data_IF_625058401310
#
_entry.id   IF_625058401310
#
_cell.length_a   1.000
_cell.length_b   1.000
_cell.length_c   1.000
_cell.angle_alpha   90.00
_cell.angle_beta   90.00
_cell.angle_gamma   90.00
#
_symmetry.space_group_name_H-M   'P 1'
#
loop_
_entity.id
_entity.type
_entity.pdbx_description
1 polymer ?
#
# COMPACT_ATOMS: atom_id res chain seq x y z
N UNK A 1 31.03 -16.80 23.10
CA UNK A 1 30.17 -16.82 22.63
C UNK A 1 30.84 -15.96 21.45
N UNK A 2 31.51 -16.54 19.99
CA UNK A 2 32.65 -16.31 18.99
C UNK A 2 31.51 -15.48 18.22
N UNK A 3 31.54 -14.15 17.92
CA UNK A 3 30.96 -13.06 17.06
C UNK A 3 31.47 -13.67 15.68
N UNK A 4 32.13 -14.14 15.08
CA UNK A 4 32.59 -14.49 13.72
C UNK A 4 31.54 -15.36 12.71
N UNK A 5 30.63 -15.92 13.26
CA UNK A 5 29.72 -16.42 12.44
C UNK A 5 28.68 -15.11 12.03
N UNK A 6 28.53 -14.54 12.60
CA UNK A 6 27.94 -12.97 12.98
C UNK A 6 28.34 -12.02 11.92
N UNK A 7 29.51 -11.69 11.66
CA UNK A 7 30.21 -10.85 11.11
C UNK A 7 30.11 -11.39 9.89
N UNK A 8 30.38 -12.86 9.73
CA UNK A 8 29.59 -13.73 7.85
C UNK A 8 28.89 -13.36 7.68
N UNK A 9 27.86 -13.59 8.55
CA UNK A 9 26.00 -13.54 8.04
C UNK A 9 25.83 -11.95 7.15
N UNK A 10 27.08 -11.30 7.75
CA UNK A 10 26.24 -9.59 7.49
C UNK A 10 27.74 -9.70 6.03
N UNK A 11 28.29 -10.15 5.80
CA UNK A 11 29.09 -9.99 4.48
C UNK A 11 27.95 -10.77 3.65
N UNK A 12 27.26 -11.80 3.67
CA UNK A 12 27.06 -12.83 3.33
C UNK A 12 25.53 -11.98 2.78
N UNK A 13 24.84 -11.05 3.45
CA UNK A 13 23.88 -10.34 3.34
C UNK A 13 23.91 -9.18 2.81
N UNK A 14 25.28 -8.39 2.86
CA UNK A 14 25.73 -7.59 2.13
C UNK A 14 25.80 -7.59 0.35
N UNK A 15 26.11 -9.49 0.15
CA UNK A 15 26.34 -9.74 -1.05
C UNK A 15 25.27 -10.04 -1.73
N UNK A 16 24.32 -9.97 -1.07
CA UNK A 16 22.88 -10.98 -1.19
C UNK A 16 22.36 -12.14 -1.59
N UNK A 17 23.65 -12.65 -0.81
CA UNK A 17 23.13 -14.30 -0.48
C UNK A 17 22.54 -15.20 0.72
N UNK A 18 21.10 -14.29 0.32
CA UNK A 18 20.29 -14.70 1.61
C UNK A 18 19.65 -15.63 2.01
N UNK A 19 20.20 -16.89 1.19
CA UNK A 19 20.14 -18.02 1.75
C UNK A 19 21.01 -18.83 2.34
N UNK A 20 22.43 -18.88 1.89
CA UNK A 20 23.72 -19.17 2.73
C UNK A 20 23.66 -18.52 4.05
N UNK A 21 23.13 -17.05 4.11
CA UNK A 21 22.72 -15.95 5.26
C UNK A 21 22.26 -16.65 6.12
N UNK A 22 20.78 -17.38 6.11
CA UNK A 22 19.64 -18.13 6.67
C UNK A 22 19.95 -19.76 7.56
N UNK A 23 21.32 -20.22 6.41
CA UNK A 23 21.95 -21.52 7.12
C UNK A 23 22.80 -21.07 8.11
N UNK A 24 23.31 -20.26 7.71
CA UNK A 24 24.43 -20.09 8.79
C UNK A 24 24.13 -19.14 9.88
N UNK A 25 22.69 -18.74 9.89
CA UNK A 25 21.98 -17.75 11.22
C UNK A 25 21.33 -18.56 11.80
N UNK A 26 20.97 -19.88 11.13
CA UNK A 26 19.91 -20.76 11.72
C UNK A 26 20.66 -21.69 12.93
N UNK A 27 21.95 -22.02 12.59
CA UNK A 27 23.16 -22.71 13.12
C UNK A 27 23.58 -22.21 14.10
N UNK A 28 23.24 -20.90 14.65
CA UNK A 28 24.18 -19.63 15.29
C UNK A 28 22.50 -19.57 17.17
N UNK A 29 22.97 -20.01 17.75
CA UNK A 29 21.99 -19.64 19.03
C UNK A 29 22.01 -18.33 19.78
N UNK A 30 21.70 -17.61 18.86
CA UNK A 30 22.11 -15.99 19.37
C UNK A 30 20.93 -15.50 19.12
N UNK A 31 20.29 -14.40 19.99
CA UNK A 31 18.52 -13.69 20.16
C UNK A 31 19.44 -12.88 18.41
N UNK A 32 19.91 -12.19 18.55
CA UNK A 32 20.52 -11.10 17.36
C UNK A 32 20.57 -12.11 15.84
N UNK A 33 20.50 -13.16 15.57
CA UNK A 33 20.64 -14.12 14.83
C UNK A 33 19.58 -14.31 14.58
N UNK A 34 18.35 -15.09 15.49
CA UNK A 34 16.65 -14.74 15.50
C UNK A 34 16.48 -13.49 14.55
N UNK A 35 16.84 -12.74 15.52
CA UNK A 35 16.23 -11.36 14.88
C UNK A 35 16.77 -11.08 13.38
N UNK A 36 17.69 -11.09 12.60
CA UNK A 36 18.28 -11.36 11.51
C UNK A 36 17.28 -12.63 10.34
N UNK A 37 17.29 -13.46 10.73
CA UNK A 37 16.36 -14.21 10.43
C UNK A 37 14.85 -13.92 9.80
N UNK A 38 14.14 -13.39 10.99
CA UNK A 38 12.98 -12.51 10.91
C UNK A 38 13.09 -11.62 10.03
N UNK A 39 14.20 -10.56 10.13
CA UNK A 39 14.14 -9.54 9.22
C UNK A 39 14.37 -9.95 7.74
N UNK A 40 14.91 -11.28 7.43
CA UNK A 40 15.41 -11.69 6.29
C UNK A 40 14.00 -12.87 5.82
N UNK A 41 13.31 -12.91 6.71
CA UNK A 41 11.95 -13.44 5.95
C UNK A 41 11.01 -12.34 5.88
N UNK A 42 11.40 -11.41 6.05
CA UNK A 42 10.53 -9.67 5.67
C UNK A 42 10.84 -9.62 4.33
N UNK A 43 12.27 -9.26 4.51
CA UNK A 43 12.78 -9.01 2.96
C UNK A 43 12.68 -9.79 1.79
N UNK A 44 12.79 -11.49 2.04
CA UNK A 44 13.24 -12.15 0.78
C UNK A 44 12.38 -13.85 1.21
N UNK A 45 11.47 -13.88 1.63
CA UNK A 45 10.85 -14.82 1.85
C UNK A 45 10.79 -15.78 1.13
N UNK A 46 11.47 -17.43 1.86
CA UNK A 46 11.47 -18.53 1.35
C UNK A 46 10.59 -18.66 -0.17
N UNK A 47 9.66 -18.33 0.05
CA UNK A 47 8.84 -18.70 -1.16
C UNK A 47 9.30 -17.96 -2.50
N UNK A 48 9.71 -16.68 -1.98
CA UNK A 48 10.91 -16.34 -3.29
C UNK A 48 11.96 -16.71 -3.68
N UNK A 49 12.34 -17.55 -3.34
CA UNK A 49 13.68 -18.51 -3.04
C UNK A 49 13.21 -19.34 -4.06
N UNK A 50 12.57 -20.25 -3.34
CA UNK A 50 11.54 -21.12 -4.36
C UNK A 50 11.20 -20.93 -5.73
N UNK A 51 10.54 -19.49 -5.64
CA UNK A 51 10.10 -19.29 -6.85
C UNK A 51 11.43 -18.84 -8.03
N UNK A 52 12.71 -18.64 -7.17
CA UNK A 52 14.15 -18.43 -7.88
C UNK A 52 14.42 -20.25 -8.48
N UNK A 53 14.35 -20.94 -7.81
CA UNK A 53 14.48 -22.13 -8.06
C UNK A 53 13.82 -22.72 -8.89
N UNK A 54 12.32 -22.54 -9.17
CA UNK A 54 11.70 -23.36 -10.56
C UNK A 54 11.57 -22.23 -11.65
N UNK A 55 12.11 -21.51 -11.66
CA UNK A 55 12.69 -20.42 -13.21
C UNK A 55 14.14 -20.91 -13.62
N UNK A 56 15.24 -21.39 -12.73
CA UNK A 56 16.17 -22.05 -12.81
C UNK A 56 16.04 -23.35 -13.73
N UNK A 57 15.20 -24.02 -13.10
CA UNK A 57 14.71 -25.30 -13.88
C UNK A 57 13.79 -25.62 -14.71
N UNK A 58 13.36 -24.30 -14.85
CA UNK A 58 12.21 -23.97 -16.20
C UNK A 58 10.82 -23.96 -16.13
N UNK A 59 10.38 -24.11 -14.55
CA UNK A 59 9.46 -24.61 -14.15
C UNK A 59 8.82 -23.19 -13.63
N UNK A 60 8.65 -22.90 -15.01
CA UNK A 60 7.84 -21.39 -14.93
C UNK A 60 6.18 -21.35 -14.58
N UNK A 61 5.26 -22.20 -14.98
CA UNK A 61 3.88 -22.27 -14.29
C UNK A 61 4.28 -22.25 -12.60
N UNK A 62 4.39 -23.08 -11.91
CA UNK A 62 4.73 -23.16 -10.81
C UNK A 62 5.23 -22.06 -10.05
N UNK A 63 6.27 -21.64 -10.50
CA UNK A 63 7.16 -20.02 -10.00
C UNK A 63 5.87 -19.10 -10.04
N UNK A 64 5.29 -19.01 -11.15
CA UNK A 64 4.23 -17.70 -11.48
C UNK A 64 2.90 -18.08 -10.55
N UNK A 65 2.91 -19.20 -10.13
CA UNK A 65 1.50 -19.57 -8.79
C UNK A 65 1.92 -18.94 -7.61
N UNK A 66 3.41 -19.64 -7.31
CA UNK A 66 3.81 -19.20 -6.13
C UNK A 66 4.17 -17.87 -5.60
N UNK A 67 4.30 -16.80 -6.75
CA UNK A 67 4.22 -15.62 -7.03
C UNK A 67 3.47 -14.63 -7.03
N UNK A 68 2.61 -15.24 -7.44
CA UNK A 68 0.88 -14.89 -7.45
C UNK A 68 0.05 -14.63 -6.01
N UNK A 69 0.48 -15.98 -5.11
CA UNK A 69 0.46 -15.59 -3.77
C UNK A 69 0.96 -15.02 -2.98
N UNK A 70 2.42 -14.10 -3.57
CA UNK A 70 2.54 -13.35 -2.55
C UNK A 70 2.50 -12.09 -2.77
N UNK A 71 2.01 -11.49 -2.04
CA UNK A 71 1.39 -9.90 -1.64
C UNK A 71 3.06 -8.81 -1.45
N UNK A 72 3.40 -9.44 -2.64
CA UNK A 72 5.06 -8.53 -2.16
C UNK A 72 5.03 -7.79 -3.33
N UNK A 73 5.90 -6.49 -3.41
CA UNK A 73 6.31 -5.92 -4.30
C UNK A 73 7.99 -6.55 -5.41
N UNK A 74 8.15 -6.94 -4.78
CA UNK A 74 9.48 -7.72 -5.42
C UNK A 74 9.00 -8.92 -6.39
N UNK A 75 7.65 -9.94 -6.04
CA UNK A 75 7.30 -10.83 -6.41
C UNK A 75 6.50 -10.16 -7.89
N UNK A 76 5.94 -9.02 -7.58
CA UNK A 76 4.84 -8.32 -8.55
C UNK A 76 5.82 -8.00 -9.67
N UNK A 77 7.16 -7.70 -9.62
CA UNK A 77 8.80 -7.34 -10.26
C UNK A 77 8.96 -8.40 -11.41
N UNK A 78 8.92 -9.68 -10.27
CA UNK A 78 9.44 -11.27 -10.52
C UNK A 78 8.44 -11.42 -12.15
N UNK A 79 6.88 -11.46 -11.73
CA UNK A 79 6.14 -12.02 -12.10
C UNK A 79 6.04 -11.20 -13.74
N UNK A 80 5.96 -9.91 -13.54
CA UNK A 80 6.00 -8.94 -15.17
C UNK A 80 7.51 -9.65 -15.75
N UNK A 81 8.81 -10.00 -15.57
CA UNK A 81 9.69 -9.95 -15.59
C UNK A 81 9.40 -11.73 -16.32
N UNK A 82 9.12 -12.79 -15.48
CA UNK A 82 8.42 -13.76 -16.07
C UNK A 82 7.73 -13.42 -17.39
N UNK A 83 6.56 -12.54 -17.79
CA UNK A 83 5.35 -12.04 -18.40
C UNK A 83 6.30 -12.16 -19.52
N UNK A 84 7.51 -11.27 -19.61
CA UNK A 84 8.25 -10.85 -20.52
C UNK A 84 9.39 -11.58 -21.10
N UNK A 85 10.10 -12.94 -20.43
CA UNK A 85 10.50 -13.72 -20.47
C UNK A 85 9.88 -15.13 -21.68
N UNK A 86 8.55 -15.31 -21.31
CA UNK A 86 7.73 -16.49 -22.08
C UNK A 86 6.04 -15.75 -22.09
N UNK A 87 6.35 -15.11 -23.32
CA UNK A 87 5.20 -14.71 -23.55
C UNK A 87 4.14 -15.59 -23.93
N UNK A 88 4.40 -17.09 -24.84
CA UNK A 88 3.49 -17.81 -24.96
C UNK A 88 2.92 -18.94 -23.82
N UNK A 89 3.81 -18.96 -22.46
CA UNK A 89 2.78 -19.85 -21.35
C UNK A 89 1.71 -18.78 -21.40
N UNK A 90 2.03 -17.30 -21.50
CA UNK A 90 0.77 -16.72 -20.90
C UNK A 90 -0.73 -16.71 -22.29
N UNK A 91 -0.52 -17.37 -23.15
CA UNK A 91 -1.43 -17.38 -24.35
C UNK A 91 -1.97 -18.07 -23.52
N UNK A 92 -1.73 -19.24 -23.68
CA UNK A 92 -2.10 -20.23 -23.69
C UNK A 92 -3.35 -20.84 -22.32
N UNK A 93 -3.21 -19.49 -21.13
CA UNK A 93 -4.13 -19.59 -19.93
C UNK A 93 -4.97 -18.35 -19.66
N UNK A 94 -5.33 -18.09 -21.31
CA UNK A 94 -6.65 -17.51 -21.39
C UNK A 94 -7.46 -18.35 -20.74
N UNK A 95 -8.09 -18.11 -19.42
CA UNK A 95 -9.28 -19.24 -19.18
C UNK A 95 -9.89 -19.51 -20.18
N UNK A 96 -9.92 -20.77 -20.79
CA UNK A 96 -10.58 -21.32 -21.91
C UNK A 96 -12.37 -20.75 -20.99
N UNK A 97 -12.78 -19.99 -21.93
CA UNK A 97 -14.11 -19.06 -22.00
C UNK A 97 -15.08 -20.07 -21.54
N UNK A 98 -15.77 -21.16 -20.53
CA UNK A 98 -16.39 -22.26 -20.33
C UNK A 98 -17.40 -21.10 -20.32
N UNK A 99 -18.11 -21.02 -21.81
CA UNK A 99 -19.26 -20.03 -22.01
C UNK A 99 -20.19 -20.95 -22.17
N UNK A 100 -20.23 -22.26 -21.77
CA UNK A 100 -21.24 -22.78 -20.91
C UNK A 100 -21.91 -22.32 -20.33
N UNK A 101 -22.06 -21.50 -20.21
CA UNK A 101 -23.57 -20.83 -18.92
C UNK A 101 -24.44 -21.11 -19.63
N UNK A 102 -24.85 -22.55 -19.87
CA UNK A 102 -26.41 -23.07 -19.63
C UNK A 102 -27.11 -22.53 -19.17
N UNK A 103 -28.09 -21.50 -19.61
CA UNK A 103 -29.12 -20.66 -19.49
C UNK A 103 -30.26 -21.80 -18.96
N UNK A 104 -30.01 -21.70 -17.10
CA UNK A 104 -30.82 -22.15 -16.36
C UNK A 104 -32.27 -22.02 -16.53
N UNK A 105 -32.79 -20.92 -17.20
CA UNK A 105 -34.05 -20.33 -17.63
C UNK A 105 -34.52 -20.21 -18.90
N UNK A 106 -34.06 -21.62 -19.64
CA UNK A 106 -34.74 -21.84 -20.91
C UNK A 106 -34.93 -23.44 -20.39
N UNK A 107 -35.97 -23.43 -20.00
CA UNK A 107 -36.61 -24.94 -19.24
C UNK A 107 -37.66 -25.06 -20.14
N UNK A 108 -37.86 -24.73 -21.80
CA UNK A 108 -39.54 -24.33 -21.99
C UNK A 108 -40.04 -26.06 -21.06
N UNK A 109 -41.07 -26.01 -20.96
CA UNK A 109 -41.63 -27.14 -20.70
C UNK A 109 -41.87 -27.97 -21.74
N UNK A 110 -41.44 -29.69 -22.00
CA UNK A 110 -41.46 -30.47 -22.57
C UNK A 110 -42.97 -30.35 -22.52
N UNK A 111 -43.60 -30.01 -23.93
CA UNK A 111 -44.46 -30.66 -24.51
C UNK A 111 -44.50 -32.59 -24.96
N UNK A 112 -44.69 -33.00 -24.09
CA UNK A 112 -45.08 -34.39 -24.51
C UNK A 112 -46.30 -34.55 -25.68
N UNK A 113 -45.36 -34.19 -26.66
CA UNK A 113 -46.30 -34.99 -27.97
C UNK A 113 -46.81 -36.51 -27.84
N UNK A 114 -47.53 -36.98 -27.68
CA UNK A 114 -48.45 -38.10 -27.95
C UNK A 114 -48.33 -38.60 -28.88
N UNK A 115 -46.96 -39.43 -29.41
CA UNK A 115 -46.57 -40.34 -30.65
C UNK A 115 -47.76 -41.81 -30.55
N UNK A 116 -48.04 -41.79 -31.83
CA UNK A 116 -49.08 -43.14 -31.84
C UNK A 116 -48.38 -44.23 -32.21
N UNK A 117 -47.17 -45.55 -31.07
CA UNK A 117 -47.48 -46.66 -30.82
C UNK A 117 -46.50 -47.35 -32.34
N UNK A 118 -45.45 -47.30 -31.86
CA UNK A 118 -44.31 -48.35 -32.10
C UNK A 118 -44.35 -48.99 -30.89
N UNK A 119 -44.69 -50.58 -30.94
CA UNK A 119 -44.30 -51.21 -29.82
C UNK A 119 -42.51 -51.35 -29.88
N UNK A 120 -41.88 -51.06 -30.27
CA UNK A 120 -40.73 -51.44 -29.83
C UNK A 120 -40.52 -52.34 -28.74
N UNK A 121 -40.16 -53.62 -28.57
CA UNK A 121 -39.36 -54.22 -27.90
C UNK A 121 -38.33 -53.71 -27.11
N UNK A 122 -38.42 -53.56 -25.83
CA UNK A 122 -37.36 -52.85 -25.47
C UNK A 122 -35.87 -53.62 -25.81
N UNK A 123 -35.39 -53.53 -26.26
CA UNK A 123 -34.15 -53.52 -26.29
C UNK A 123 -33.14 -53.78 -25.73
N UNK A 124 -33.03 -54.99 -25.67
CA UNK A 124 -32.35 -56.09 -24.71
C UNK A 124 -31.07 -55.31 -24.47
N UNK A 125 -30.73 -54.70 -23.69
CA UNK A 125 -29.42 -54.84 -23.25
C UNK A 125 -28.16 -55.91 -23.15
N UNK A 126 -27.14 -55.84 -23.72
CA UNK A 126 -26.10 -56.57 -24.58
C UNK A 126 -24.90 -56.26 -23.72
N UNK A 127 -23.82 -57.29 -23.76
CA UNK A 127 -22.54 -56.72 -22.81
C UNK A 127 -21.66 -57.76 -23.92
N UNK A 128 -20.24 -57.43 -24.04
CA UNK A 128 -19.13 -58.64 -24.23
C UNK A 128 -18.67 -59.60 -23.47
N UNK A 129 -18.50 -60.69 -24.38
CA UNK A 129 -17.87 -61.62 -23.09
C UNK A 129 -16.77 -61.44 -23.19
N UNK A 130 -16.38 -61.53 -22.09
CA UNK A 130 -14.28 -61.39 -21.70
C UNK A 130 -13.42 -62.57 -21.74
N UNK A 131 -14.02 -63.11 -22.37
CA UNK A 131 -13.16 -64.39 -23.01
C UNK A 131 -13.17 -64.96 -24.67
N UNK A 132 -14.66 -64.21 -25.44
CA UNK A 132 -14.39 -64.52 -26.74
C UNK A 132 -14.59 -62.96 -26.93
N UNK A 133 -15.18 -62.07 -26.89
CA UNK A 133 -15.27 -60.32 -27.50
C UNK A 133 -16.73 -60.68 -28.74
N UNK A 134 -17.58 -62.18 -28.36
CA UNK A 134 -18.95 -61.75 -28.54
C UNK A 134 -19.76 -61.03 -27.82
N UNK A 135 -20.95 -60.52 -28.61
CA UNK A 135 -22.05 -60.16 -27.91
C UNK A 135 -23.23 -60.74 -27.70
N UNK A 136 -23.44 -60.72 -26.04
CA UNK A 136 -24.10 -61.54 -25.14
C UNK A 136 -25.05 -60.52 -24.13
N UNK A 137 -26.46 -61.49 -24.53
CA UNK A 137 -27.06 -60.76 -23.03
C UNK A 137 -26.87 -59.98 -21.96
N UNK A 138 -26.97 -58.96 -21.19
CA UNK A 138 -26.76 -58.96 -19.83
C UNK A 138 -27.04 -59.72 -18.83
N UNK A 139 -27.92 -60.30 -19.05
CA UNK A 139 -28.71 -61.60 -17.91
C UNK A 139 -27.77 -62.80 -17.90
N UNK A 140 -27.01 -63.30 -19.24
CA UNK A 140 -26.59 -64.25 -19.71
C UNK A 140 -25.83 -64.44 -18.66
N UNK A 141 -25.54 -65.94 -18.18
CA UNK A 141 -24.59 -66.58 -17.08
C UNK A 141 -23.96 -67.33 -17.72
N UNK A 142 -23.76 -67.75 -19.24
CA UNK A 142 -22.78 -68.62 -20.00
C UNK A 142 -22.61 -68.48 -21.44
N UNK A 143 -21.32 -68.20 -21.96
CA UNK A 143 -21.54 -67.40 -23.01
C UNK A 143 -22.10 -68.90 -24.61
N UNK A 144 -22.78 -68.15 -24.98
CA UNK A 144 -23.30 -69.29 -25.76
C UNK A 144 -22.05 -69.68 -26.92
N UNK A 145 -21.15 -68.33 -27.39
CA UNK A 145 -20.24 -68.96 -28.35
C UNK A 145 -18.63 -69.48 -27.93
N UNK A 146 -18.17 -69.18 -26.49
CA UNK A 146 -17.53 -70.27 -26.25
C UNK A 146 -17.57 -71.14 -25.08
N UNK A 147 -18.99 -70.94 -24.31
CA UNK A 147 -19.17 -72.13 -23.54
C UNK A 147 -18.78 -72.10 -22.25
N UNK A 148 -18.07 -71.09 -21.95
CA UNK A 148 -17.55 -70.46 -20.79
C UNK A 148 -18.85 -69.54 -19.84
N UNK A 149 -18.74 -70.10 -18.21
CA UNK A 149 -19.31 -69.44 -17.28
C UNK A 149 -18.91 -67.81 -17.60
N UNK A 150 -19.50 -66.93 -16.92
CA UNK A 150 -19.70 -65.72 -16.86
C UNK A 150 -19.56 -65.65 -15.09
N UNK A 151 -18.63 -65.32 -14.28
CA UNK A 151 -18.95 -64.93 -13.07
C UNK A 151 -19.69 -63.69 -12.83
N UNK A 152 -20.71 -63.70 -13.11
CA UNK A 152 -21.69 -62.73 -12.77
C UNK A 152 -21.02 -62.31 -11.12
N UNK A 153 -20.32 -61.78 -10.97
CA UNK A 153 -19.95 -60.78 -9.58
C UNK A 153 -21.16 -60.36 -8.90
N UNK A 154 -21.57 -61.04 -7.45
CA UNK A 154 -22.96 -60.77 -6.87
C UNK A 154 -22.69 -59.86 -7.05
N UNK A 155 -24.04 -59.01 -6.96
CA UNK A 155 -24.38 -57.49 -7.14
C UNK A 155 -23.98 -57.09 -5.39
N UNK A 156 -22.67 -56.78 -4.99
CA UNK A 156 -22.74 -56.55 -3.74
C UNK A 156 -23.75 -55.56 -3.33
N UNK A 157 -24.84 -55.32 -2.26
CA UNK A 157 -25.81 -54.32 -1.90
C UNK A 157 -24.81 -53.02 -1.98
N UNK A 158 -24.80 -52.22 -2.84
CA UNK A 158 -24.32 -50.56 -3.24
C UNK A 158 -24.46 -49.85 -1.66
N UNK A 159 -23.73 -49.96 -0.80
CA UNK A 159 -24.04 -48.96 0.23
C UNK A 159 -24.92 -47.81 0.01
N UNK A 160 -26.12 -47.08 0.99
CA UNK A 160 -26.42 -46.29 0.24
C UNK A 160 -25.34 -44.83 1.15
N UNK A 161 -25.01 -44.32 -0.40
CA UNK A 161 -23.69 -43.50 -0.06
C UNK A 161 -24.47 -41.88 -0.37
N UNK A 162 -25.82 -41.60 -0.08
CA UNK A 162 -26.51 -40.14 -0.28
C UNK A 162 -26.19 -39.63 0.96
N UNK A 163 -26.90 -40.56 2.01
CA UNK A 163 -26.31 -40.02 3.53
C UNK A 163 -25.30 -38.75 3.64
N UNK A 164 -23.68 -39.73 3.37
CA UNK A 164 -22.80 -39.18 3.63
C UNK A 164 -21.99 -37.68 2.76
N UNK A 165 -22.74 -38.38 0.84
CA UNK A 165 -22.81 -36.74 -0.12
C UNK A 165 -23.91 -36.01 0.71
N UNK A 166 -24.85 -35.91 1.15
CA UNK A 166 -25.30 -34.89 1.98
C UNK A 166 -24.82 -34.34 3.04
N UNK A 167 -24.21 -35.27 3.76
CA UNK A 167 -23.31 -34.30 4.51
C UNK A 167 -21.99 -33.54 4.39
N UNK A 168 -21.52 -34.03 3.72
CA UNK A 168 -20.62 -33.47 3.02
C UNK A 168 -20.37 -32.26 2.29
N UNK A 169 -21.92 -32.30 1.81
CA UNK A 169 -22.59 -31.33 0.67
C UNK A 169 -22.72 -29.31 1.92
N UNK A 170 -23.61 -29.95 2.92
CA UNK A 170 -23.97 -29.06 3.96
C UNK A 170 -22.50 -29.01 4.73
N UNK A 171 -21.68 -28.87 4.35
CA UNK A 171 -20.10 -28.63 5.20
C UNK A 171 -19.50 -27.57 4.25
N UNK A 172 -19.76 -28.09 3.35
CA UNK A 172 -19.17 -27.14 1.69
C UNK A 172 -19.58 -25.73 1.81
N UNK A 173 -21.36 -25.88 1.92
CA UNK A 173 -22.07 -24.50 2.16
C UNK A 173 -21.82 -23.79 3.29
N UNK A 174 -21.54 -24.47 4.55
CA UNK A 174 -21.05 -23.66 5.51
C UNK A 174 -19.52 -22.69 5.49
N UNK A 175 -18.59 -24.23 5.18
CA UNK A 175 -17.62 -23.54 4.62
C UNK A 175 -17.15 -22.11 3.66
N UNK A 176 -18.27 -22.20 2.78
CA UNK A 176 -18.22 -21.22 1.85
C UNK A 176 -18.64 -19.60 2.42
N UNK A 177 -19.85 -20.07 3.36
CA UNK A 177 -20.74 -18.63 3.79
C UNK A 177 -19.28 -18.54 5.05
N UNK A 178 -18.96 -18.85 5.49
CA UNK A 178 -17.48 -18.45 6.91
C UNK A 178 -16.96 -17.90 6.01
N UNK A 179 -16.27 -18.47 4.48
CA UNK A 179 -14.98 -17.41 3.53
C UNK A 179 -16.22 -16.46 3.09
N UNK A 180 -17.54 -15.98 2.95
CA UNK A 180 -17.75 -14.76 2.24
C UNK A 180 -17.88 -13.60 3.95
N UNK A 181 -18.15 -14.56 4.77
CA UNK A 181 -18.17 -13.68 6.12
C UNK A 181 -16.82 -12.91 6.22
N UNK A 182 -15.45 -13.61 6.02
CA UNK A 182 -14.57 -13.41 6.65
C UNK A 182 -13.89 -12.16 5.05
N UNK A 183 -14.47 -12.69 3.53
CA UNK A 183 -14.03 -11.37 2.95
C UNK A 183 -14.38 -10.55 3.12
N UNK A 184 -15.49 -10.08 3.23
CA UNK A 184 -16.52 -8.76 3.89
C UNK A 184 -16.12 -8.20 5.27
N UNK A 185 -15.65 -8.71 6.44
CA UNK A 185 -15.00 -8.37 7.25
C UNK A 185 -13.70 -7.59 6.62
N UNK A 186 -12.92 -8.55 6.22
CA UNK A 186 -11.43 -7.82 5.61
C UNK A 186 -11.80 -6.66 4.84
N UNK A 187 -12.61 -6.54 3.90
CA UNK A 187 -13.05 -5.25 3.00
C UNK A 187 -13.10 -3.98 3.93
N UNK A 188 -14.35 -4.07 4.92
CA UNK A 188 -14.42 -3.27 6.49
C UNK A 188 -13.34 -2.93 6.88
N UNK A 189 -12.02 -3.54 7.43
CA UNK A 189 -11.22 -3.38 8.06
C UNK A 189 -10.24 -2.26 7.00
N UNK A 190 -10.22 -2.62 5.93
CA UNK A 190 -9.42 -2.10 4.80
C UNK A 190 -9.44 -0.69 4.55
N UNK A 191 -11.31 -0.31 4.70
CA UNK A 191 -11.95 0.85 4.34
C UNK A 191 -11.97 1.76 5.53
N UNK A 192 -11.45 1.39 6.97
CA UNK A 192 -11.33 1.72 8.13
C UNK A 192 -9.81 2.31 8.42
N UNK A 193 -9.23 1.26 7.40
CA UNK A 193 -7.56 1.81 7.94
C UNK A 193 -7.36 2.80 6.89
N UNK A 194 -8.20 2.58 5.45
CA UNK A 194 -7.70 3.26 4.61
C UNK A 194 -8.23 5.38 5.47
N UNK A 195 -9.73 5.43 6.07
CA UNK A 195 -10.20 6.61 6.65
C UNK A 195 -8.97 7.04 7.69
N UNK A 196 -8.15 6.34 8.77
CA UNK A 196 -7.61 6.34 9.85
C UNK A 196 -6.21 7.14 9.02
N UNK A 197 -5.95 6.42 7.63
CA UNK A 197 -4.48 7.38 7.03
C UNK A 197 -4.86 8.36 6.71
N UNK A 198 -5.89 8.99 5.77
CA UNK A 198 -6.41 10.04 5.57
C UNK A 198 -5.93 11.25 7.08
N UNK A 199 -7.01 10.67 8.14
CA UNK A 199 -7.15 11.87 8.87
C UNK A 199 -5.32 11.86 9.70
N UNK A 200 -4.79 10.57 9.77
CA UNK A 200 -3.01 10.81 10.34
C UNK A 200 -2.16 11.72 9.30
N UNK A 201 -2.63 12.18 7.68
CA UNK A 201 -2.04 12.51 6.58
C UNK A 201 -2.38 14.05 7.31
N UNK A 202 -3.71 14.38 7.28
CA UNK A 202 -3.87 15.79 7.87
C UNK A 202 -3.84 16.33 8.79
N UNK A 203 -3.83 15.97 9.94
CA UNK A 203 -2.58 15.73 11.23
C UNK A 203 -1.59 16.46 10.95
N UNK A 204 -0.58 15.62 9.81
CA UNK A 204 0.84 15.97 9.87
C UNK A 204 0.85 17.07 8.98
N UNK A 205 -0.12 17.14 7.69
CA UNK A 205 0.50 18.54 6.85
C UNK A 205 -0.18 19.63 7.93
N UNK A 206 -1.27 19.62 8.68
CA UNK A 206 -1.58 21.01 9.52
C UNK A 206 -0.22 21.36 10.73
N UNK A 207 0.40 20.04 11.20
CA UNK A 207 1.57 19.97 12.31
C UNK A 207 2.58 20.97 11.40
N UNK A 208 3.07 20.97 10.07
CA UNK A 208 3.88 20.85 9.81
C UNK A 208 3.48 22.75 9.12
N UNK A 209 2.34 22.82 8.60
CA UNK A 209 2.03 24.11 8.52
C UNK A 209 2.10 25.24 9.87
N UNK A 210 1.55 24.08 11.16
CA UNK A 210 1.55 25.45 12.17
C UNK A 210 3.26 25.75 12.55
N UNK A 211 4.30 25.00 12.55
CA UNK A 211 5.64 24.67 13.02
C UNK A 211 5.82 26.01 11.38
N UNK A 212 5.44 26.04 10.59
CA UNK A 212 6.26 26.61 9.88
C UNK A 212 5.75 28.55 10.24
N UNK A 213 4.25 28.42 10.41
CA UNK A 213 3.49 29.88 10.42
C UNK A 213 3.91 30.35 11.61
N UNK A 214 4.11 30.17 12.88
CA UNK A 214 4.48 30.63 14.15
C UNK A 214 5.91 31.11 14.50
N UNK A 215 6.80 30.62 14.09
CA UNK A 215 7.74 31.08 13.87
C UNK A 215 8.21 32.79 12.86
N UNK A 216 7.33 32.55 11.92
CA UNK A 216 7.23 34.09 10.61
C UNK A 216 6.22 34.36 11.72
N UNK A 217 5.19 34.52 12.55
CA UNK A 217 3.98 35.46 12.61
C UNK A 217 5.31 35.88 14.06
N UNK A 218 6.30 35.42 14.22
CA UNK A 218 6.97 35.05 15.87
C UNK A 218 7.94 37.15 15.53
N UNK A 219 8.24 36.25 14.27
CA UNK A 219 9.86 37.45 13.77
C UNK A 219 8.84 38.59 13.65
N UNK A 220 7.08 38.56 12.32
CA UNK A 220 7.26 39.20 12.26
C UNK A 220 6.51 40.92 13.29
N UNK A 221 6.20 40.20 14.38
CA UNK A 221 5.85 40.24 15.65
C UNK A 221 7.14 41.36 15.85
N UNK A 222 8.19 40.58 15.84
CA UNK A 222 9.50 41.21 17.10
C UNK A 222 9.82 42.39 16.00
N UNK A 223 9.52 42.23 14.54
CA UNK A 223 10.07 43.48 13.52
C UNK A 223 9.34 44.40 13.75
N UNK A 224 7.77 44.54 13.75
CA UNK A 224 6.86 45.39 14.07
C UNK A 224 7.39 46.73 15.49
N UNK A 225 7.67 45.70 16.50
CA UNK A 225 7.79 46.10 17.88
C UNK A 225 9.61 47.01 17.82
N UNK A 226 10.29 46.07 17.27
CA UNK A 226 11.86 47.08 16.49
C UNK A 226 11.29 48.26 15.94
N UNK A 227 10.34 48.25 14.76
CA UNK A 227 10.53 49.94 14.00
C UNK A 227 9.50 50.65 14.99
N UNK A 228 8.60 50.14 16.03
CA UNK A 228 8.04 51.28 16.96
C UNK A 228 9.65 51.64 17.40
N UNK A 229 10.23 50.96 18.19
CA UNK A 229 11.45 51.45 19.22
C UNK A 229 11.82 52.46 18.34
N UNK A 230 12.69 52.25 16.92
CA UNK A 230 13.02 52.96 16.20
C UNK A 230 12.48 54.27 15.85
N UNK A 231 10.82 54.35 15.54
CA UNK A 231 10.39 55.90 15.44
C UNK A 231 10.71 56.74 16.77
N UNK A 232 9.82 55.97 17.75
CA UNK A 232 9.98 56.76 19.39
C UNK A 232 11.69 56.83 19.64
N UNK A 233 12.71 56.58 19.27
CA UNK A 233 14.23 56.85 19.43
C UNK A 233 14.65 58.04 18.75
N UNK A 234 13.45 58.14 17.49
CA UNK A 234 14.18 59.12 16.56
C UNK A 234 13.26 60.15 16.99
N UNK A 235 12.00 60.00 17.41
CA UNK A 235 11.22 61.29 18.14
C UNK A 235 11.56 62.06 19.22
N UNK A 236 12.43 60.94 19.89
CA UNK A 236 13.18 61.79 20.76
C UNK A 236 14.45 62.21 21.10
N UNK A 237 15.24 61.25 20.02
CA UNK A 237 16.54 62.79 19.46
C UNK A 237 15.86 63.81 18.33
N UNK A 238 14.76 63.85 17.81
CA UNK A 238 14.66 65.20 17.33
C UNK A 238 13.52 66.28 18.45
N UNK A 239 13.25 65.79 19.31
CA UNK A 239 12.73 66.61 20.92
C UNK A 239 13.89 67.25 21.09
N UNK A 240 14.77 66.49 21.53
CA UNK A 240 16.46 67.08 21.98
C UNK A 240 17.04 68.04 21.12
N UNK A 241 16.85 68.27 19.66
CA UNK A 241 17.37 69.06 18.87
C UNK A 241 16.64 70.23 18.49
N UNK A 242 15.34 69.85 18.77
CA UNK A 242 14.01 71.26 18.96
C UNK A 242 14.55 72.20 20.28
N UNK A 243 14.91 71.27 21.69
CA UNK A 243 15.51 72.07 22.89
C UNK A 243 16.63 72.50 22.54
N UNK A 244 17.72 72.49 22.37
CA UNK A 244 19.07 73.10 21.79
C UNK A 244 18.85 74.07 20.68
N UNK A 245 17.79 73.63 19.32
CA UNK A 245 17.74 75.15 18.96
C UNK A 245 16.64 76.13 19.65
N UNK A 246 15.66 75.88 20.54
CA UNK A 246 15.45 76.67 21.01
C UNK A 246 16.60 77.60 21.67
N UNK A 247 17.41 77.14 22.87
CA UNK A 247 17.94 77.62 23.68
C UNK A 247 18.79 78.47 22.52
N UNK A 248 19.15 78.13 21.77
CA UNK A 248 20.25 79.04 20.53
C UNK A 248 19.59 80.15 19.72
N UNK A 249 18.56 80.05 19.74
CA UNK A 249 17.57 80.63 19.39
C UNK A 249 17.31 82.19 20.24
N UNK A 250 17.19 82.02 21.67
CA UNK A 250 17.16 82.86 23.21
C UNK A 250 18.50 83.32 23.04
N UNK A 251 19.42 82.99 22.83
CA UNK A 251 20.82 83.29 23.12
C UNK A 251 21.05 84.58 21.68
N UNK A 252 21.16 84.23 20.81
CA UNK A 252 21.21 85.15 19.67
C UNK A 252 19.96 86.42 20.09
N UNK A 253 18.77 85.94 19.95
CA UNK A 253 18.01 87.37 20.05
C UNK A 253 18.53 88.04 21.63
N UNK A 254 19.04 87.63 22.70
CA UNK A 254 19.70 88.40 23.30
C UNK A 254 20.79 88.94 22.96
N UNK A 255 21.81 88.74 22.40
CA UNK A 255 22.95 89.51 21.33
C UNK A 255 22.42 90.52 20.57
N UNK A 256 21.06 90.09 20.08
CA UNK A 256 20.76 91.42 18.80
C UNK A 256 20.08 92.38 20.00
N UNK A 257 19.56 92.53 20.66
CA UNK A 257 18.93 93.44 21.87
C UNK A 257 19.88 93.99 22.41
N UNK A 258 21.19 93.71 22.51
CA UNK A 258 22.65 93.91 23.54
C UNK A 258 23.27 95.17 22.41
N UNK A 259 22.58 94.39 20.92
CA UNK A 259 23.47 95.19 19.53
C UNK A 259 23.28 96.23 19.37
N UNK A 260 21.31 96.26 19.22
CA UNK A 260 20.41 97.39 19.62
C UNK A 260 20.72 98.59 20.55
N UNK A 261 20.60 98.32 21.80
CA UNK A 261 21.05 99.17 23.32
C UNK A 261 22.51 99.84 22.69
N UNK A 262 23.35 99.21 22.34
CA UNK A 262 24.49 99.69 22.03
C UNK A 262 24.65 100.61 20.75
N UNK A 263 23.75 100.48 20.01
CA UNK A 263 23.60 101.35 18.58
C UNK A 263 22.85 102.69 19.18
N UNK A 264 21.83 102.88 19.82
CA UNK A 264 21.24 103.78 20.94
C UNK A 264 21.88 104.19 21.25
N UNK A 265 23.02 104.22 22.38
CA UNK A 265 24.47 104.73 22.95
C UNK A 265 24.90 105.40 21.91
N UNK A 266 25.95 104.71 20.95
CA UNK A 266 26.44 105.54 20.47
C UNK A 266 25.97 106.56 19.12
N UNK A 267 24.23 106.60 19.09
CA UNK A 267 23.82 107.18 18.64
C UNK A 267 23.22 108.77 19.68
N UNK A 268 23.07 108.44 20.53
CA UNK A 268 23.18 109.72 21.82
C UNK A 268 24.44 110.27 22.09
N UNK A 269 25.79 109.13 22.07
CA UNK A 269 27.08 110.19 22.07
C UNK A 269 27.15 110.89 20.70
N UNK A 270 26.64 111.17 19.57
CA UNK A 270 27.29 111.65 18.53
C UNK A 270 25.88 112.88 18.44
N UNK A 271 24.77 112.86 19.03
CA UNK A 271 24.28 113.75 19.46
C UNK A 271 24.90 114.79 20.66
N UNK A 272 25.09 114.47 21.15
CA UNK A 272 25.86 114.97 22.34
C UNK A 272 27.26 115.61 21.90
N UNK A 273 28.06 114.92 20.85
CA UNK A 273 28.95 115.55 20.27
C UNK A 273 28.78 116.77 19.18
N UNK A 274 28.14 116.39 19.06
CA UNK A 274 27.63 117.69 17.32
C UNK A 274 27.13 119.36 18.84
N UNK A 275 26.52 119.13 20.07
CA UNK A 275 26.25 119.54 21.00
C UNK A 275 26.83 120.90 21.37
N UNK A 276 28.59 120.07 20.86
CA UNK A 276 29.44 120.91 21.87
C UNK A 276 30.19 121.99 21.25
N UNK A 277 30.40 122.25 19.39
CA UNK A 277 30.60 123.07 18.83
C UNK A 277 30.36 124.50 19.48
N UNK A 278 31.30 124.82 19.90
CA UNK A 278 32.08 126.15 19.52
C UNK A 278 32.49 127.18 18.55
#
# INVERSE_FOLDING_TARGET
MSTEPLRVARELIKGKRYAEARDLLARVDHPTAAKWLAKLDELAPQTLQRARELIDQGEYREARFLLQSLNNPTAKRWLAKLEELVPEATANHAPAQVDDYVDMDTIQPVRVVAMPGIMETPKRATKRCPYCAEDILLEAAVCRFCGRDLISQPLIPVPDVRPQLQSMHAELLHTRNIIQTLEFRTRQLDEQISLRKINYAALIVGFIILWFFVPIVELMCLLLILAGIGIWYADDQTSKLRIKKGAILDDLSGLYERQGALEQSIAQLEIGIRGTGW
#
